data_IF_283722035383
#
_entry.id   IF_283722035383
#
_cell.length_a   1.000
_cell.length_b   1.000
_cell.length_c   1.000
_cell.angle_alpha   90.00
_cell.angle_beta   90.00
_cell.angle_gamma   90.00
#
_symmetry.space_group_name_H-M   'P 1'
#
loop_
_entity.id
_entity.type
_entity.pdbx_description
1 polymer ?
#
# COMPACT_ATOMS: atom_id res chain seq x y z
N UNK A 1 11.92 3.27 16.06
CA UNK A 1 12.27 3.55 14.93
C UNK A 1 12.51 2.64 13.90
N UNK A 2 11.49 2.23 13.07
CA UNK A 2 11.78 0.87 12.06
C UNK A 2 12.83 0.69 11.53
N UNK A 3 13.52 -0.60 11.05
CA UNK A 3 13.96 -0.42 9.86
C UNK A 3 13.99 -0.15 8.46
N UNK A 4 14.60 -0.10 8.06
CA UNK A 4 14.15 0.24 6.30
C UNK A 4 13.79 -1.20 5.92
N UNK A 5 12.54 -1.07 5.06
CA UNK A 5 11.78 -2.23 4.57
C UNK A 5 12.53 -2.79 2.94
N UNK A 6 13.87 -2.12 2.97
CA UNK A 6 14.40 -2.42 1.42
C UNK A 6 15.48 -3.41 2.10
N UNK A 7 16.14 -2.97 3.05
CA UNK A 7 17.61 -3.34 3.02
C UNK A 7 17.75 -3.76 4.47
N UNK A 8 16.63 -3.71 5.58
CA UNK A 8 16.91 -3.84 7.09
C UNK A 8 17.24 -3.03 7.69
N UNK A 9 18.34 -2.09 7.08
CA UNK A 9 19.03 -1.32 7.61
C UNK A 9 18.50 -0.64 8.81
N UNK A 10 18.78 -0.09 10.09
CA UNK A 10 18.27 0.82 11.15
C UNK A 10 18.81 2.23 10.89
N UNK A 11 19.87 2.30 10.36
CA UNK A 11 20.32 3.88 9.60
C UNK A 11 19.14 4.87 8.82
N UNK A 12 18.29 4.89 9.47
CA UNK A 12 16.64 5.79 8.73
C UNK A 12 16.23 7.11 9.28
N UNK A 13 16.25 8.16 8.54
CA UNK A 13 15.69 9.49 8.85
C UNK A 13 14.45 9.68 8.59
N UNK A 14 13.74 10.36 9.28
CA UNK A 14 12.47 10.67 9.15
C UNK A 14 12.53 12.40 8.33
N UNK A 15 12.12 12.70 7.65
CA UNK A 15 11.64 13.84 6.83
C UNK A 15 10.23 14.53 6.66
N UNK A 16 9.65 15.99 7.28
CA UNK A 16 8.81 16.42 6.94
C UNK A 16 8.93 17.07 5.71
N UNK A 17 7.79 16.41 4.70
CA UNK A 17 8.03 17.80 3.22
C UNK A 17 6.98 19.15 3.87
N UNK A 18 6.69 20.04 2.70
CA UNK A 18 5.37 20.49 2.96
C UNK A 18 4.41 20.23 2.78
N UNK A 19 3.27 20.59 3.05
CA UNK A 19 1.95 20.33 3.38
C UNK A 19 1.37 18.66 3.69
N UNK A 20 2.81 18.57 4.75
CA UNK A 20 2.05 17.48 6.37
C UNK A 20 2.31 16.49 5.95
N UNK A 21 3.18 16.06 4.44
CA UNK A 21 3.47 14.52 3.73
C UNK A 21 5.34 14.48 5.44
N UNK A 22 4.96 12.64 5.56
CA UNK A 22 6.08 12.97 6.14
C UNK A 22 6.92 11.51 5.40
N UNK A 23 7.50 11.63 5.38
CA UNK A 23 8.57 10.63 4.69
C UNK A 23 9.53 9.62 5.63
N UNK A 24 9.94 8.02 5.73
CA UNK A 24 11.09 7.80 6.28
C UNK A 24 12.29 7.79 4.76
N UNK A 25 13.37 7.66 5.29
CA UNK A 25 15.06 7.37 4.13
C UNK A 25 15.39 6.62 5.04
N UNK A 26 16.41 5.72 4.24
CA UNK A 26 17.49 4.82 4.71
C UNK A 26 18.54 5.52 3.85
N UNK A 27 19.62 6.00 4.84
CA UNK A 27 20.87 6.23 5.00
C UNK A 27 21.82 5.37 4.19
N UNK A 28 21.32 4.17 4.10
CA UNK A 28 22.23 2.83 3.57
C UNK A 28 21.58 2.59 2.25
N UNK A 29 20.86 2.36 1.55
CA UNK A 29 20.13 1.78 0.40
C UNK A 29 19.59 3.42 -0.56
N UNK A 30 19.31 4.48 0.36
CA UNK A 30 18.65 5.94 -0.31
C UNK A 30 17.38 5.41 -0.71
N UNK A 31 16.66 4.28 0.17
CA UNK A 31 15.21 3.95 -0.31
C UNK A 31 14.22 5.21 0.80
N UNK A 32 13.34 5.48 0.30
CA UNK A 32 12.12 6.41 0.45
C UNK A 32 10.91 5.81 0.65
N UNK A 33 10.32 6.13 1.73
CA UNK A 33 8.67 5.41 2.13
C UNK A 33 8.00 6.24 2.56
N UNK A 34 6.63 6.14 2.61
CA UNK A 34 5.89 6.95 3.54
C UNK A 34 5.70 6.07 4.61
N UNK A 35 6.04 6.30 5.99
CA UNK A 35 6.31 6.02 7.22
C UNK A 35 4.40 5.17 7.91
N UNK A 36 4.76 3.81 8.45
CA UNK A 36 3.53 3.63 9.14
C UNK A 36 2.63 4.62 9.95
N UNK A 37 1.40 4.39 9.82
CA UNK A 37 0.56 5.53 11.28
C UNK A 37 1.55 5.08 12.74
N UNK A 38 1.05 5.64 13.51
CA UNK A 38 1.74 5.51 14.91
C UNK A 38 0.50 4.63 15.64
N UNK A 39 -0.51 4.70 15.15
CA UNK A 39 -1.09 3.78 15.68
C UNK A 39 -0.96 1.88 15.00
N UNK A 40 0.08 2.10 13.81
CA UNK A 40 0.04 0.56 13.26
C UNK A 40 0.47 -0.18 14.41
N UNK A 41 -0.21 -1.77 13.84
CA UNK A 41 0.42 -2.74 14.72
C UNK A 41 2.00 -2.87 14.24
N UNK A 42 2.78 -3.51 15.51
CA UNK A 42 4.18 -3.87 15.16
C UNK A 42 4.01 -5.17 14.21
N UNK A 43 4.87 -5.91 13.62
CA UNK A 43 5.20 -6.52 12.88
C UNK A 43 5.36 -7.94 13.81
N UNK A 44 4.59 -9.26 13.42
CA UNK A 44 5.00 -10.36 14.55
C UNK A 44 5.77 -11.04 13.58
N UNK A 45 6.90 -11.10 14.36
CA UNK A 45 7.83 -12.28 13.53
C UNK A 45 8.58 -12.33 12.44
N UNK A 46 8.42 -10.84 11.84
CA UNK A 46 8.89 -10.35 10.36
C UNK A 46 7.43 -10.33 9.97
N UNK A 47 6.67 -11.10 10.12
CA UNK A 47 5.09 -10.63 9.32
C UNK A 47 4.53 -9.28 9.22
N UNK A 48 4.24 -8.90 8.59
CA UNK A 48 3.56 -7.43 8.44
C UNK A 48 1.93 -7.37 9.22
N UNK A 49 1.76 -6.64 10.23
CA UNK A 49 0.04 -7.12 10.44
C UNK A 49 -0.53 -6.12 9.43
N UNK A 50 -2.19 -6.38 9.52
CA UNK A 50 -2.63 -5.77 8.87
C UNK A 50 -3.05 -4.53 9.18
N UNK A 51 -3.00 -3.20 8.96
CA UNK A 51 -3.81 -1.69 9.56
C UNK A 51 -4.89 -2.45 10.47
N UNK A 52 -5.27 -1.72 11.62
CA UNK A 52 -6.50 -1.02 12.63
C UNK A 52 -7.82 -0.33 12.09
N UNK A 53 -7.30 0.45 11.27
CA UNK A 53 -7.80 1.52 10.38
C UNK A 53 -7.29 1.73 8.94
N UNK A 54 -8.18 2.64 8.31
CA UNK A 54 -7.49 3.04 6.89
C UNK A 54 -6.79 3.72 7.51
N UNK A 55 -5.63 4.34 6.50
CA UNK A 55 -4.30 4.99 6.23
C UNK A 55 -5.00 6.57 6.16
N UNK A 56 -4.04 7.09 6.30
CA UNK A 56 -4.76 8.65 6.52
C UNK A 56 -4.46 9.17 4.68
N UNK A 57 -4.29 8.56 3.99
CA UNK A 57 -4.16 8.62 2.68
C UNK A 57 -5.00 7.52 1.97
N UNK A 58 -5.51 6.83 2.41
CA UNK A 58 -6.85 6.16 1.88
C UNK A 58 -7.38 5.90 0.89
N UNK A 59 -7.51 5.24 -0.50
CA UNK A 59 -8.06 5.51 -1.48
C UNK A 59 -9.42 4.93 -1.19
N UNK A 60 -9.82 4.11 0.10
CA UNK A 60 -10.90 3.20 0.01
C UNK A 60 -11.66 3.69 1.51
N UNK A 61 -11.21 5.04 1.51
CA UNK A 61 -11.88 5.94 2.69
C UNK A 61 -13.47 6.51 2.52
N UNK A 62 -14.05 6.88 2.82
CA UNK A 62 -15.57 7.81 2.21
C UNK A 62 -14.44 9.02 2.19
N UNK A 63 -14.79 9.94 1.25
CA UNK A 63 -15.03 11.33 0.40
C UNK A 63 -12.89 10.79 0.18
N UNK A 64 -12.31 10.36 -0.21
CA UNK A 64 -10.85 9.93 -0.86
C UNK A 64 -11.00 10.86 -2.36
N UNK A 65 -10.50 11.70 -2.48
CA UNK A 65 -10.24 12.24 -3.61
C UNK A 65 -10.28 10.98 -4.96
N UNK A 66 -10.16 9.92 -4.80
CA UNK A 66 -9.61 8.56 -5.74
C UNK A 66 -11.15 8.07 -6.05
N UNK A 67 -11.84 8.44 -5.03
CA UNK A 67 -13.37 8.46 -5.25
C UNK A 67 -14.18 9.35 -5.99
N UNK A 68 -14.07 10.66 -5.94
CA UNK A 68 -14.68 11.33 -6.81
C UNK A 68 -14.67 11.47 -8.30
N UNK A 69 -14.04 10.49 -8.83
CA UNK A 69 -13.68 10.20 -9.91
C UNK A 69 -14.54 8.75 -10.49
N UNK A 70 -15.80 8.44 -11.23
CA UNK A 70 -16.57 7.40 -10.55
C UNK A 70 -15.91 6.72 -11.92
N UNK A 71 -15.90 7.11 -12.89
CA UNK A 71 -15.02 6.56 -14.18
C UNK A 71 -13.59 5.55 -13.69
N UNK A 72 -13.02 6.43 -13.09
CA UNK A 72 -11.76 5.77 -12.59
C UNK A 72 -11.99 5.06 -11.42
N UNK A 73 -12.68 4.91 -10.53
CA UNK A 73 -13.18 4.52 -9.66
C UNK A 73 -13.51 2.83 -10.32
N UNK A 74 -14.45 2.92 -10.47
CA UNK A 74 -15.27 1.70 -11.55
C UNK A 74 -14.17 0.76 -11.94
N UNK A 75 -13.55 1.69 -12.99
CA UNK A 75 -12.22 0.94 -14.17
C UNK A 75 -11.11 0.32 -12.54
N UNK A 76 -10.75 0.75 -11.81
CA UNK A 76 -9.84 0.12 -10.99
C UNK A 76 -10.44 -1.05 -10.32
N UNK A 77 -11.97 -0.89 -9.47
CA UNK A 77 -12.44 -2.02 -9.25
C UNK A 77 -13.08 -2.88 -10.07
N UNK A 78 -13.34 -2.69 -11.50
CA UNK A 78 -13.00 -4.01 -12.36
C UNK A 78 -11.60 -4.24 -12.83
N UNK A 79 -10.70 -3.71 -12.87
CA UNK A 79 -9.56 -4.72 -13.22
C UNK A 79 -8.90 -5.77 -11.91
N UNK A 80 -9.40 -4.72 -10.64
CA UNK A 80 -9.34 -5.86 -9.09
C UNK A 80 -10.09 -7.33 -9.52
N UNK A 81 -11.33 -7.00 -9.99
CA UNK A 81 -12.87 -7.84 -10.51
C UNK A 81 -12.14 -8.97 -11.12
N UNK A 82 -11.45 -10.00 -10.67
CA UNK A 82 -11.36 -11.55 -11.35
C UNK A 82 -10.07 -11.69 -11.03
N UNK A 83 -9.38 -11.11 -10.43
CA UNK A 83 -7.53 -11.42 -9.18
C UNK A 83 -8.36 -11.67 -8.49
N UNK A 84 -8.04 -13.05 -7.76
CA UNK A 84 -7.98 -13.29 -6.10
C UNK A 84 -7.53 -12.10 -5.30
N UNK A 85 -7.48 -11.29 -5.56
CA UNK A 85 -6.15 -9.82 -5.40
C UNK A 85 -6.63 -9.22 -4.07
N UNK A 86 -6.13 -9.42 -2.45
CA UNK A 86 -5.82 -8.86 -1.65
C UNK A 86 -5.68 -7.50 -2.12
N UNK A 87 -6.10 -6.31 -1.73
CA UNK A 87 -5.63 -4.31 -2.36
C UNK A 87 -4.36 -4.21 -0.62
N UNK A 88 -2.99 -4.16 -1.27
CA UNK A 88 -1.99 -3.89 -0.32
C UNK A 88 -1.89 -2.17 -0.39
N UNK A 89 -1.04 -1.69 1.23
CA UNK A 89 -1.06 -0.33 1.57
C UNK A 89 0.21 -0.21 1.05
N UNK A 90 0.41 0.99 0.47
CA UNK A 90 1.76 1.53 0.12
C UNK A 90 3.09 1.96 1.06
N UNK A 91 2.07 2.18 2.70
CA UNK A 91 2.60 2.50 3.76
C UNK A 91 3.45 1.28 3.96
N UNK A 92 4.89 1.86 4.46
CA UNK A 92 6.07 1.16 4.52
C UNK A 92 6.90 0.90 3.59
N UNK A 93 6.07 1.22 1.86
CA UNK A 93 6.66 0.13 0.75
C UNK A 93 7.75 1.36 0.36
N UNK A 94 8.48 1.15 0.01
CA UNK A 94 9.75 2.02 -0.68
C UNK A 94 9.16 2.63 -2.30
N UNK A 95 9.06 3.81 -2.84
CA UNK A 95 8.84 4.33 -3.40
C UNK A 95 9.84 4.26 -4.92
N UNK A 96 9.32 3.83 -5.73
CA UNK A 96 10.55 3.56 -7.14
C UNK A 96 11.25 4.85 -7.53
N UNK A 97 12.32 4.74 -7.55
CA UNK A 97 13.34 5.23 -7.92
C UNK A 97 13.33 5.93 -9.51
N UNK A 98 13.72 7.20 -9.75
CA UNK A 98 13.66 7.20 -11.20
C UNK A 98 14.98 6.26 -11.89
N UNK A 99 14.27 5.86 -13.29
CA UNK A 99 15.34 4.66 -13.79
C UNK A 99 14.89 3.00 -13.32
N UNK A 100 14.17 2.86 -12.28
CA UNK A 100 13.77 1.63 -11.78
C UNK A 100 12.61 0.90 -12.41
N UNK A 101 12.45 1.49 -13.86
CA UNK A 101 11.53 1.04 -15.20
C UNK A 101 10.06 1.15 -14.25
N UNK A 102 9.76 1.68 -13.24
CA UNK A 102 8.02 1.69 -12.34
C UNK A 102 7.69 3.41 -12.79
N UNK A 103 7.17 3.18 -13.76
CA UNK A 103 6.67 4.46 -14.08
C UNK A 103 4.82 4.44 -13.60
N UNK A 104 4.61 4.96 -13.10
CA UNK A 104 3.01 4.90 -12.42
C UNK A 104 2.92 4.96 -13.60
N UNK A 105 0.78 4.61 -14.33
CA UNK A 105 0.15 4.20 -15.41
C UNK A 105 0.19 5.68 -15.32
N UNK A 106 0.16 6.70 -14.77
CA UNK A 106 -0.20 8.00 -15.37
C UNK A 106 1.29 8.75 -15.69
N UNK A 107 2.39 8.51 -15.11
CA UNK A 107 3.47 9.27 -16.07
C UNK A 107 4.03 10.33 -14.38
N UNK A 108 2.91 10.54 -13.43
CA UNK A 108 3.14 11.76 -12.72
C UNK A 108 3.54 11.40 -11.29
N UNK A 109 3.18 9.88 -10.93
CA UNK A 109 4.19 9.28 -9.37
C UNK A 109 4.99 8.48 -10.12
N UNK A 110 6.02 8.49 -8.70
CA UNK A 110 7.09 7.39 -8.49
C UNK A 110 6.08 6.54 -8.06
N UNK A 111 5.92 4.83 -8.51
CA UNK A 111 5.65 3.49 -8.57
C UNK A 111 6.18 3.40 -7.06
N UNK A 112 5.91 1.81 -6.34
CA UNK A 112 5.77 1.56 -5.44
C UNK A 112 6.55 0.64 -5.75
N UNK A 113 7.82 -0.11 -4.88
CA UNK A 113 8.61 -1.60 -4.70
C UNK A 113 7.86 -2.11 -4.01
N UNK A 114 6.89 -2.60 -4.61
CA UNK A 114 6.23 -4.34 -3.79
C UNK A 114 7.64 -4.89 -4.25
N UNK A 115 7.39 -5.83 -2.37
CA UNK A 115 8.82 -6.61 -2.58
C UNK A 115 8.26 -7.46 -2.85
N UNK A 116 9.30 -8.12 -4.22
CA UNK A 116 9.47 -9.67 -4.97
C UNK A 116 9.87 -10.83 -4.39
N UNK A 117 9.38 -12.19 -4.53
CA UNK A 117 10.08 -13.14 -4.40
C UNK A 117 11.35 -13.45 -4.68
N UNK A 118 11.69 -14.56 -4.79
CA UNK A 118 13.16 -14.46 -5.32
C UNK A 118 13.58 -14.92 -6.85
N UNK A 119 12.27 -15.19 -7.55
CA UNK A 119 12.10 -15.56 -8.60
C UNK A 119 11.73 -13.97 -9.43
N UNK A 120 11.66 -12.93 -8.85
CA UNK A 120 12.10 -11.66 -9.67
C UNK A 120 10.57 -11.19 -10.37
N UNK A 121 9.77 -12.07 -9.95
CA UNK A 121 8.18 -11.48 -10.77
C UNK A 121 7.14 -11.71 -9.99
N UNK A 122 7.46 -12.35 -8.88
CA UNK A 122 5.70 -12.76 -8.36
C UNK A 122 6.17 -11.94 -6.93
N UNK A 123 4.89 -11.48 -6.32
CA UNK A 123 5.51 -10.37 -4.97
C UNK A 123 5.09 -11.07 -4.09
N UNK A 124 6.18 -10.90 -3.30
CA UNK A 124 6.59 -11.59 -1.73
C UNK A 124 5.25 -10.71 -0.67
N UNK A 125 3.75 -11.37 -0.82
CA UNK A 125 2.72 -10.91 0.05
C UNK A 125 3.05 -11.04 1.45
N UNK A 126 4.14 -12.14 2.29
CA UNK A 126 4.57 -11.89 3.50
C UNK A 126 5.15 -10.68 3.97
N UNK A 127 5.66 -9.89 3.16
CA UNK A 127 5.90 -8.46 3.33
C UNK A 127 5.14 -7.45 3.36
N UNK A 128 3.70 -7.72 3.09
CA UNK A 128 2.96 -6.83 2.49
C UNK A 128 1.77 -6.83 3.61
N UNK A 129 1.22 -5.58 3.68
CA UNK A 129 0.19 -4.49 4.43
C UNK A 129 -1.27 -4.84 3.96
N UNK A 130 -2.02 -5.94 4.32
CA UNK A 130 -3.48 -5.98 3.42
C UNK A 130 -4.16 -4.31 4.16
N UNK A 131 -4.72 -3.86 3.16
CA UNK A 131 -5.37 -2.57 3.12
C UNK A 131 -6.94 -2.50 4.03
N UNK A 132 -6.63 -2.38 5.19
CA UNK A 132 -8.12 -2.31 6.26
C UNK A 132 -8.86 -1.25 5.64
N UNK A 133 -8.90 -0.26 4.75
CA UNK A 133 -9.61 0.62 4.10
C UNK A 133 -10.36 -0.36 2.80
N UNK A 134 -10.03 -0.95 2.20
CA UNK A 134 -10.16 -1.90 1.04
C UNK A 134 -11.45 -2.92 2.15
N UNK A 135 -10.28 -3.83 3.26
CA UNK A 135 -11.58 -4.90 4.08
C UNK A 135 -12.69 -4.44 4.55
N UNK A 136 -12.65 -2.82 4.78
CA UNK A 136 -13.71 -2.21 5.48
C UNK A 136 -14.92 -2.57 4.24
N UNK A 137 -13.93 -1.55 3.10
CA UNK A 137 -15.21 -1.18 2.02
C UNK A 137 -16.52 -2.28 1.37
N UNK A 138 -15.32 -3.69 1.83
CA UNK A 138 -15.65 -4.66 1.05
C UNK A 138 -16.63 -5.24 1.73
N UNK A 139 -16.23 -5.16 2.94
CA UNK A 139 -17.67 -6.04 3.98
C UNK A 139 -19.01 -4.75 4.34
N UNK A 140 -18.72 -3.62 3.75
CA UNK A 140 -19.94 -2.63 3.19
C UNK A 140 -20.55 -3.13 2.32
N UNK A 141 -20.04 -3.70 1.04
CA UNK A 141 -20.40 -3.71 -0.34
C UNK A 141 -21.27 -4.94 0.13
N UNK A 142 -20.45 -6.44 0.51
CA UNK A 142 -21.16 -7.65 0.62
C UNK A 142 -22.57 -7.54 1.25
N UNK A 143 -22.37 -6.78 2.76
CA UNK A 143 -24.02 -6.48 3.60
C UNK A 143 -24.95 -5.69 2.40
N UNK A 144 -24.90 -5.25 1.65
CA UNK A 144 -25.87 -4.35 0.68
C UNK A 144 -26.35 -4.39 -0.77
N UNK A 145 -25.39 -5.06 -1.43
CA UNK A 145 -25.20 -5.46 -2.61
C UNK A 145 -24.96 -6.91 -3.24
N UNK A 146 -24.93 -7.78 -2.23
CA UNK A 146 -23.79 -9.18 -2.66
C UNK A 146 -22.41 -8.81 -3.23
N UNK A 147 -21.99 -9.75 -2.91
CA UNK A 147 -20.16 -10.03 -3.20
C UNK A 147 -20.06 -9.93 -4.98
N UNK A 148 -19.31 -9.13 -5.41
CA UNK A 148 -18.66 -9.00 -6.87
C UNK A 148 -17.37 -10.02 -7.03
N UNK A 149 -18.17 -10.59 -8.00
CA UNK A 149 -17.58 -12.01 -8.54
C UNK A 149 -15.96 -11.82 -8.95
N UNK A 150 -15.26 -12.52 -8.03
CA UNK A 150 -13.48 -12.57 -8.08
C UNK A 150 -13.13 -11.61 -7.51
N UNK A 151 -13.69 -10.86 -6.80
CA UNK A 151 -13.14 -9.73 -5.40
C UNK A 151 -13.33 -11.06 -4.35
N UNK A 152 -11.92 -10.91 -3.42
CA UNK A 152 -12.21 -11.66 -2.08
C UNK A 152 -11.21 -11.12 -1.27
N UNK A 153 -11.49 -10.29 0.10
CA UNK A 153 -10.27 -10.20 0.84
C UNK A 153 -9.71 -11.50 1.44
N UNK A 154 -7.98 -11.31 1.06
CA UNK A 154 -7.31 -11.93 1.75
C UNK A 154 -7.61 -12.59 3.11
N UNK A 155 -7.46 -13.78 3.10
CA UNK A 155 -7.90 -13.92 5.12
C UNK A 155 -6.99 -12.84 5.96
#
# INVERSE_FOLDING_TARGET
MSACPECGSVRTVSMSISAGKAYDGCLACKALWEPLPADAPPDVDGSPQPFRKACDNCAFRRGSPERSDEDGWEGMLIGMAGRESAFYCHKGVPLSQPGDGYVAANGENPGFRYPLMADGKSHDLSRLRVCAGFIAWWKGLTRGRGPIPGLSPAP
#
